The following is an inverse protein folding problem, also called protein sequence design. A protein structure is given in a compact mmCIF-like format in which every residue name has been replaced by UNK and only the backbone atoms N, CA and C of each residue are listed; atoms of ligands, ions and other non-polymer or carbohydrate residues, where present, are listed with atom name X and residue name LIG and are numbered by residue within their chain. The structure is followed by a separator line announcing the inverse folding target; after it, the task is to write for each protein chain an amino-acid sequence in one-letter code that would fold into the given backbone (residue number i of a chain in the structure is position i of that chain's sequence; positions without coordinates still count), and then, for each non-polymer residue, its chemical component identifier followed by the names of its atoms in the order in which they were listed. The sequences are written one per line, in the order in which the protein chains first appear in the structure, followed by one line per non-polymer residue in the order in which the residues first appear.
data_IF_130731768966
#
_entry.id   IF_130731768966
#
_cell.length_a   1.000
_cell.length_b   1.000
_cell.length_c   1.000
_cell.angle_alpha   90.00
_cell.angle_beta   90.00
_cell.angle_gamma   90.00
#
_symmetry.space_group_name_H-M   'P 1'
#
loop_
_entity.id
_entity.type
_entity.pdbx_description
1 polymer ?
#
# COMPACT_ATOMS: atom_id res chain seq x y z
N UNK A 1 -20.11 -6.54 5.29
CA UNK A 1 -19.10 -5.21 5.79
C UNK A 1 -20.33 -4.75 6.86
N UNK A 2 -21.88 -4.83 6.31
CA UNK A 2 -22.63 -3.74 6.73
C UNK A 2 -23.31 -4.51 7.99
N UNK A 3 -22.44 -5.22 8.75
CA UNK A 3 -22.94 -6.14 10.18
C UNK A 3 -21.34 -5.40 11.22
N UNK A 4 -20.91 -5.12 10.45
CA UNK A 4 -19.59 -5.02 11.30
C UNK A 4 -18.92 -3.18 11.24
N UNK A 5 -20.11 -2.36 11.93
CA UNK A 5 -20.08 -0.90 11.66
C UNK A 5 -18.69 -0.36 12.91
N UNK A 6 -17.90 -1.25 12.99
CA UNK A 6 -16.66 -0.23 14.26
C UNK A 6 -15.36 -0.90 13.25
N UNK A 7 -15.38 -1.79 11.74
CA UNK A 7 -14.65 -2.19 11.12
C UNK A 7 -14.11 -3.59 11.62
N UNK A 8 -13.44 -3.94 11.10
CA UNK A 8 -12.71 -5.44 10.90
C UNK A 8 -11.12 -5.65 10.60
N UNK A 9 -10.82 -5.86 11.56
CA UNK A 9 -8.82 -6.29 12.00
C UNK A 9 -8.88 -7.55 12.08
N UNK A 10 -7.73 -7.89 11.55
CA UNK A 10 -6.97 -9.42 11.44
C UNK A 10 -5.46 -9.36 11.82
N UNK A 11 -5.29 -10.14 12.63
CA UNK A 11 -3.56 -10.45 13.38
C UNK A 11 -3.37 -12.18 12.56
N UNK A 12 -2.20 -12.16 11.75
CA UNK A 12 -1.71 -12.87 11.28
C UNK A 12 -1.26 -14.50 12.54
N UNK A 13 -0.91 -14.07 13.42
CA UNK A 13 -1.38 -14.76 14.74
C UNK A 13 -1.41 -14.14 16.23
N UNK A 14 -1.92 -14.59 17.03
CA UNK A 14 -2.51 -14.37 18.33
C UNK A 14 -0.73 -13.79 18.84
N UNK A 15 0.03 -13.99 18.58
CA UNK A 15 1.47 -13.32 19.25
C UNK A 15 2.10 -12.03 18.38
N UNK A 16 1.67 -11.89 17.70
CA UNK A 16 1.51 -10.42 16.31
C UNK A 16 0.62 -10.06 17.16
N UNK A 17 -1.02 -10.41 17.49
CA UNK A 17 -1.64 -9.73 17.80
C UNK A 17 -1.42 -8.79 18.97
N UNK A 18 -1.01 -9.62 20.32
CA UNK A 18 -0.25 -9.10 21.55
C UNK A 18 0.68 -8.29 21.11
N UNK A 19 1.50 -8.44 20.25
CA UNK A 19 2.72 -7.57 20.78
C UNK A 19 2.21 -6.08 19.63
N UNK A 20 0.94 -5.90 19.10
CA UNK A 20 0.54 -4.51 18.46
C UNK A 20 -0.08 -4.42 19.05
N UNK A 21 -1.23 -5.04 20.18
CA UNK A 21 -2.18 -4.31 21.06
C UNK A 21 -0.71 -3.43 22.20
N UNK A 22 0.12 -4.36 22.51
CA UNK A 22 0.87 -3.83 24.04
C UNK A 22 1.95 -2.54 23.02
N UNK A 23 2.08 -2.22 21.87
CA UNK A 23 2.44 -1.15 20.92
C UNK A 23 1.49 0.29 21.22
N UNK A 24 1.65 0.80 22.29
CA UNK A 24 0.74 2.53 22.05
C UNK A 24 1.75 3.37 21.17
N UNK A 25 1.28 3.60 20.43
CA UNK A 25 1.58 4.50 19.19
C UNK A 25 0.89 5.91 18.55
N UNK A 26 0.28 6.77 19.09
CA UNK A 26 -0.71 7.63 19.26
C UNK A 26 -0.39 8.53 18.14
N UNK A 27 1.07 9.07 18.08
CA UNK A 27 1.72 9.73 17.06
C UNK A 27 1.56 9.16 15.82
N UNK A 28 1.00 10.24 14.66
CA UNK A 28 -0.03 10.10 13.36
C UNK A 28 0.83 11.59 12.92
N UNK A 29 1.88 12.05 13.11
CA UNK A 29 2.38 13.48 12.58
C UNK A 29 3.29 13.66 11.04
N UNK A 30 4.20 12.01 11.19
CA UNK A 30 5.55 11.64 10.47
C UNK A 30 5.90 11.11 9.34
N UNK A 31 5.34 11.21 7.91
CA UNK A 31 5.27 10.41 6.88
C UNK A 31 6.16 10.12 6.42
N UNK A 32 6.57 9.28 5.99
CA UNK A 32 7.61 8.44 4.94
C UNK A 32 6.81 7.83 3.63
N UNK A 33 7.33 7.83 2.47
CA UNK A 33 6.26 7.39 1.32
C UNK A 33 7.52 7.38 0.48
N UNK A 34 6.74 5.86 -0.29
CA UNK A 34 7.68 5.67 -1.72
C UNK A 34 6.37 5.68 -2.84
N UNK A 35 6.66 6.92 -3.85
CA UNK A 35 5.54 7.20 -4.60
C UNK A 35 6.24 6.96 -6.35
N UNK A 36 5.62 5.95 -6.82
CA UNK A 36 5.06 5.34 -8.20
C UNK A 36 6.95 5.66 -8.72
N UNK A 37 7.55 4.52 -8.17
CA UNK A 37 9.41 4.50 -8.52
C UNK A 37 9.10 3.47 -9.99
N UNK A 38 8.06 2.92 -10.32
CA UNK A 38 8.23 2.32 -12.12
C UNK A 38 7.73 3.32 -13.00
N UNK A 39 7.25 4.32 -12.61
CA UNK A 39 6.28 5.64 -13.74
C UNK A 39 5.07 5.14 -14.40
N UNK A 40 4.46 3.69 -14.18
CA UNK A 40 3.65 3.03 -15.00
C UNK A 40 2.28 3.47 -14.15
N UNK A 41 1.84 3.37 -12.90
CA UNK A 41 0.80 3.68 -12.20
C UNK A 41 0.49 5.45 -12.58
N UNK A 42 -0.67 5.49 -12.97
CA UNK A 42 -1.32 6.63 -13.29
C UNK A 42 -1.72 7.79 -12.08
N UNK A 43 -1.65 7.10 -10.94
CA UNK A 43 -2.81 8.25 -9.63
C UNK A 43 -2.17 8.45 -8.67
N UNK A 44 -0.75 7.15 -8.74
CA UNK A 44 0.06 6.96 -7.42
C UNK A 44 0.11 8.20 -7.07
N UNK A 45 0.65 9.37 -7.67
CA UNK A 45 1.38 10.67 -7.57
C UNK A 45 0.31 11.54 -6.83
N UNK A 46 -0.85 11.46 -8.09
CA UNK A 46 -1.89 12.54 -6.83
C UNK A 46 -2.19 11.67 -5.72
N UNK A 47 -2.52 10.41 -5.14
CA UNK A 47 -2.43 9.50 -4.14
C UNK A 47 -1.20 10.35 -3.34
N UNK A 48 -0.10 10.15 -3.18
CA UNK A 48 0.61 10.25 -2.18
C UNK A 48 0.87 12.55 -2.42
N UNK A 49 0.75 12.99 -3.43
CA UNK A 49 0.67 14.19 -2.89
C UNK A 49 -0.55 14.65 -2.49
N UNK A 50 -1.84 14.02 -2.31
CA UNK A 50 -2.30 14.32 -1.29
C UNK A 50 -2.57 13.91 0.06
N UNK A 51 -1.82 12.82 0.36
CA UNK A 51 -1.85 12.06 1.55
C UNK A 51 -0.63 13.39 2.58
N UNK A 52 0.41 13.29 1.77
CA UNK A 52 1.70 14.26 2.40
C UNK A 52 0.92 15.67 2.92
N UNK A 53 -0.23 16.21 2.47
CA UNK A 53 -0.47 17.76 3.04
C UNK A 53 -0.89 17.16 4.17
N UNK A 54 -1.37 16.07 4.83
CA UNK A 54 -1.83 15.85 6.01
C UNK A 54 -0.84 15.41 6.98
N UNK A 55 0.17 15.78 6.54
CA UNK A 55 1.48 15.12 7.98
C UNK A 55 2.57 16.59 7.54
N UNK A 56 3.12 16.86 8.82
CA UNK A 56 4.64 17.90 8.74
C UNK A 56 5.60 17.13 10.15
N UNK A 57 6.66 16.52 9.66
CA UNK A 57 7.30 16.50 7.89
C UNK A 57 7.03 15.32 7.63
N UNK A 58 6.92 15.08 6.03
CA UNK A 58 6.23 14.13 4.70
C UNK A 58 7.78 14.23 4.08
N UNK A 59 8.31 12.94 4.18
CA UNK A 59 9.72 12.72 3.55
C UNK A 59 9.72 11.84 2.25
N UNK A 60 9.65 12.04 0.85
CA UNK A 60 9.05 10.97 0.09
C UNK A 60 9.91 10.97 -0.97
N UNK A 61 9.95 9.63 -1.50
CA UNK A 61 11.15 9.73 -2.22
C UNK A 61 10.01 8.99 -3.80
N UNK A 62 10.61 9.82 -4.36
CA UNK A 62 9.60 10.42 -6.06
C UNK A 62 10.15 9.43 -6.95
N UNK A 63 10.09 8.44 -7.99
CA UNK A 63 10.28 8.21 -8.71
C UNK A 63 11.67 7.49 -8.74
N UNK A 64 12.45 7.96 -9.95
CA UNK A 64 13.69 7.27 -9.65
C UNK A 64 14.71 7.50 -8.34
N UNK A 65 14.33 8.24 -7.73
CA UNK A 65 14.74 8.30 -6.65
C UNK A 65 14.23 7.51 -5.28
N UNK A 66 13.37 6.79 -5.75
CA UNK A 66 13.15 5.29 -4.99
C UNK A 66 13.92 4.28 -5.41
N UNK A 67 14.70 4.22 -5.18
CA UNK A 67 15.61 3.24 -5.37
C UNK A 67 16.14 2.74 -4.13
N UNK A 68 16.74 1.73 -4.05
CA UNK A 68 17.13 0.67 -3.12
C UNK A 68 18.02 1.39 -2.03
N UNK A 69 19.15 1.60 -3.19
CA UNK A 69 20.13 2.72 -2.50
C UNK A 69 19.56 3.84 -1.54
N UNK A 70 18.95 4.76 -2.66
CA UNK A 70 18.19 5.84 -1.66
C UNK A 70 17.60 4.99 -0.75
N UNK A 71 16.85 4.32 -0.32
CA UNK A 71 15.26 3.99 1.00
C UNK A 71 16.90 3.67 1.98
N UNK A 72 17.84 3.15 1.51
CA UNK A 72 18.98 2.48 2.48
C UNK A 72 19.28 3.63 3.21
N UNK A 73 19.65 4.37 2.52
CA UNK A 73 20.50 5.83 3.46
C UNK A 73 18.88 6.50 4.65
N UNK A 74 17.94 6.06 4.23
CA UNK A 74 16.94 6.96 4.95
C UNK A 74 16.43 6.54 6.63
N UNK A 75 17.65 5.67 7.04
CA UNK A 75 17.43 4.57 8.04
C UNK A 75 16.57 5.33 8.95
N UNK A 76 17.49 7.02 9.42
CA UNK A 76 16.91 7.91 10.43
C UNK A 76 15.54 7.94 10.58
N UNK A 77 15.03 8.72 9.18
CA UNK A 77 13.45 9.00 8.59
C UNK A 77 12.53 7.82 8.99
N UNK A 78 12.97 6.50 8.43
CA UNK A 78 12.28 5.69 8.38
C UNK A 78 11.73 4.84 10.41
N UNK A 79 13.09 5.51 11.35
CA UNK A 79 13.05 4.72 12.02
C UNK A 79 11.76 5.88 12.73
N UNK A 80 11.92 7.13 12.47
CA UNK A 80 10.99 8.35 13.48
C UNK A 80 9.64 8.43 12.54
N UNK A 81 9.48 7.79 11.30
CA UNK A 81 8.13 8.04 10.99
C UNK A 81 7.11 7.62 11.60
N UNK A 82 6.03 7.79 11.95
CA UNK A 82 5.03 7.27 12.19
C UNK A 82 4.01 6.59 11.26
N UNK A 83 3.73 7.20 10.39
CA UNK A 83 3.44 6.48 9.12
C UNK A 83 4.14 6.86 7.28
N UNK A 84 4.37 4.85 7.07
CA UNK A 84 4.89 4.81 5.94
C UNK A 84 4.07 4.31 4.81
N UNK A 85 4.01 5.05 3.57
CA UNK A 85 3.21 4.64 2.51
C UNK A 85 4.11 4.55 1.81
N UNK A 86 3.46 3.49 0.88
CA UNK A 86 4.14 2.41 -0.13
C UNK A 86 3.31 2.19 -1.21
N UNK A 87 3.61 3.21 -2.01
CA UNK A 87 2.52 3.31 -3.60
C UNK A 87 3.44 3.22 -4.56
N UNK A 88 3.81 1.78 -4.88
CA UNK A 88 4.75 1.38 -5.70
C UNK A 88 3.58 -0.14 -6.10
N UNK A 89 4.53 -0.93 -7.38
CA UNK A 89 4.46 -2.38 -7.54
C UNK A 89 4.87 -3.08 -6.24
N UNK A 90 4.16 -4.28 -5.89
CA UNK A 90 4.60 -5.43 -4.70
C UNK A 90 4.36 -6.73 -5.84
N UNK A 91 4.97 -7.49 -5.32
CA UNK A 91 5.11 -8.97 -5.40
C UNK A 91 5.06 -10.03 -5.13
N UNK A 92 4.67 -11.15 -5.11
CA UNK A 92 4.20 -12.09 -3.83
C UNK A 92 5.01 -13.64 -4.78
N UNK A 93 5.71 -14.02 -3.57
CA UNK A 93 6.29 -15.31 -4.04
C UNK A 93 5.73 -16.43 -3.04
N UNK A 94 4.90 -17.10 -3.71
CA UNK A 94 4.12 -18.10 -2.82
C UNK A 94 4.73 -19.43 -2.74
N UNK A 95 6.45 -19.71 -3.64
CA UNK A 95 6.77 -20.93 -3.14
C UNK A 95 8.59 -20.35 -2.21
N UNK A 96 8.47 -19.05 -2.37
CA UNK A 96 9.74 -18.42 -1.07
C UNK A 96 9.20 -17.36 -0.60
N UNK A 97 8.21 -16.81 0.23
CA UNK A 97 7.94 -16.18 0.41
C UNK A 97 8.34 -14.33 1.05
N UNK A 98 10.02 -15.08 1.45
CA UNK A 98 10.78 -13.80 1.83
C UNK A 98 11.06 -13.44 0.92
N UNK A 99 11.27 -13.70 -0.42
CA UNK A 99 11.51 -13.48 -1.94
C UNK A 99 10.31 -12.24 -2.29
N UNK A 100 8.86 -12.16 -1.52
CA UNK A 100 7.80 -11.37 -2.29
C UNK A 100 8.42 -9.56 -1.87
N UNK A 101 7.92 -8.72 -2.73
CA UNK A 101 8.75 -7.61 -2.42
C UNK A 101 8.16 -6.32 -3.06
N UNK A 102 8.62 -5.13 -2.20
CA UNK A 102 8.45 -4.04 -2.70
C UNK A 102 9.05 -3.23 -4.09
N UNK A 103 8.61 -3.21 -5.42
CA UNK A 103 9.35 -2.48 -6.98
C UNK A 103 9.93 -1.43 -6.33
N UNK A 104 11.20 -1.03 -6.55
CA UNK A 104 11.75 0.04 -6.58
C UNK A 104 12.59 0.40 -7.62
N UNK A 105 12.69 1.95 -7.92
CA UNK A 105 13.11 2.30 -9.31
C UNK A 105 13.79 1.10 -10.72
N UNK A 106 15.07 0.93 -9.48
CA UNK A 106 15.74 -0.07 -10.20
C UNK A 106 15.53 -1.24 -10.44
N UNK A 107 14.70 -2.06 -10.00
CA UNK A 107 14.26 -3.79 -9.72
C UNK A 107 14.34 -4.46 -11.37
N UNK A 108 13.98 -3.35 -12.37
CA UNK A 108 14.22 -4.10 -13.51
C UNK A 108 15.25 -4.13 -14.18
N UNK A 109 15.94 -5.74 -14.66
CA UNK A 109 17.16 -5.80 -15.32
C UNK A 109 17.29 -5.26 -17.00
N UNK A 110 17.95 -4.32 -17.58
CA UNK A 110 18.51 -3.93 -18.74
C UNK A 110 18.68 -5.41 -19.29
N UNK A 111 19.80 -6.30 -19.01
CA UNK A 111 20.19 -7.28 -19.73
C UNK A 111 20.21 -8.15 -18.72
N UNK A 112 19.34 -9.27 -18.47
CA UNK A 112 19.61 -10.56 -17.87
C UNK A 112 20.50 -11.28 -17.78
N UNK A 113 21.24 -11.53 -16.94
CA UNK A 113 22.56 -12.64 -16.79
C UNK A 113 22.18 -14.14 -17.25
N UNK A 114 22.89 -14.47 -17.86
CA UNK A 114 22.82 -16.05 -18.65
C UNK A 114 23.35 -17.21 -17.85
N UNK A 115 23.43 -18.27 -16.20
CA UNK A 115 21.99 -18.67 -16.14
C UNK A 115 21.44 -17.59 -15.33
N UNK A 116 20.27 -17.45 -14.83
CA UNK A 116 19.94 -16.50 -13.56
C UNK A 116 19.94 -17.26 -12.62
N UNK A 117 20.11 -16.32 -11.86
CA UNK A 117 20.45 -17.04 -10.32
C UNK A 117 18.59 -16.76 -9.66
N UNK A 118 18.10 -17.81 -9.57
CA UNK A 118 16.77 -17.74 -8.93
C UNK A 118 16.25 -17.33 -7.56
N UNK A 119 17.75 -17.41 -6.54
CA UNK A 119 17.42 -16.67 -5.27
C UNK A 119 17.16 -15.08 -5.63
N UNK A 120 17.68 -14.16 -6.54
CA UNK A 120 18.06 -13.05 -6.63
C UNK A 120 17.08 -12.79 -7.79
N UNK A 121 16.60 -13.06 -9.39
CA UNK A 121 16.71 -12.95 -10.01
C UNK A 121 14.95 -13.35 -10.77
N UNK A 122 14.40 -12.61 -10.67
CA UNK A 122 12.77 -12.83 -11.11
C UNK A 122 12.40 -13.02 -12.39
N UNK A 123 11.78 -13.96 -13.35
CA UNK A 123 11.29 -13.41 -14.59
C UNK A 123 9.39 -13.35 -14.65
N UNK A 124 9.53 -12.29 -15.13
CA UNK A 124 7.82 -11.96 -15.11
C UNK A 124 7.57 -12.90 -16.48
N UNK A 125 5.90 -12.61 -16.98
CA UNK A 125 5.16 -12.82 -17.63
C UNK A 125 5.04 -12.59 -18.90
N UNK A 126 5.55 -10.81 -18.95
CA UNK A 126 6.09 -9.90 -19.87
C UNK A 126 7.34 -10.34 -20.44
N UNK A 127 8.35 -11.33 -19.66
CA UNK A 127 9.70 -11.16 -20.72
C UNK A 127 10.42 -10.22 -19.36
N UNK A 128 10.03 -9.49 -18.82
CA UNK A 128 11.10 -8.57 -18.02
C UNK A 128 11.55 -9.79 -17.19
N UNK A 129 12.70 -8.84 -16.21
CA UNK A 129 13.53 -9.62 -15.63
C UNK A 129 14.13 -8.54 -14.31
N UNK A 130 13.14 -8.96 -12.60
CA UNK A 130 13.92 -8.10 -11.63
C UNK A 130 15.26 -8.93 -11.07
N UNK A 131 15.11 -7.08 -10.35
CA UNK A 131 16.42 -8.11 -9.76
C UNK A 131 16.67 -7.81 -8.04
N UNK A 132 15.47 -8.47 -7.30
CA UNK A 132 15.12 -8.68 -6.07
C UNK A 132 16.25 -7.90 -5.33
N UNK A 133 17.50 -8.39 -5.62
CA UNK A 133 18.64 -7.20 -4.71
C UNK A 133 18.28 -5.50 -4.27
N UNK A 134 17.69 -5.10 -5.74
CA UNK A 134 17.50 -3.87 -6.21
C UNK A 134 16.03 -3.55 -5.60
N UNK A 135 14.87 -4.43 -5.32
CA UNK A 135 13.65 -4.79 -4.00
C UNK A 135 13.87 -4.48 -3.00
N UNK A 136 13.01 -3.85 -2.17
CA UNK A 136 12.61 -4.16 -0.93
C UNK A 136 11.80 -5.30 -0.36
N UNK A 137 12.74 -6.32 -0.17
CA UNK A 137 12.32 -8.10 0.15
C UNK A 137 11.69 -7.95 0.90
N UNK A 138 10.78 -9.15 1.86
CA UNK A 138 10.42 -9.54 2.90
C UNK A 138 11.53 -9.74 3.75
N UNK A 139 12.36 -10.39 3.33
CA UNK A 139 13.66 -10.51 3.93
C UNK A 139 14.40 -9.26 4.72
N UNK A 140 14.48 -7.93 3.45
CA UNK A 140 14.62 -6.68 4.05
C UNK A 140 13.74 -6.14 5.09
N UNK A 141 12.40 -6.15 4.77
CA UNK A 141 11.59 -5.57 5.67
C UNK A 141 11.67 -6.20 7.35
N UNK A 142 12.15 -6.98 7.48
CA UNK A 142 12.28 -8.15 8.88
C UNK A 142 13.71 -7.36 9.53
N UNK A 143 14.52 -6.52 8.46
CA UNK A 143 15.68 -6.18 9.25
C UNK A 143 15.08 -4.42 9.73
N UNK A 144 14.02 -3.77 9.34
CA UNK A 144 14.03 -2.67 9.92
C UNK A 144 13.73 -2.72 11.01
N UNK A 145 13.47 -1.23 11.37
CA UNK A 145 13.68 -1.04 12.51
C UNK A 145 12.38 0.12 12.83
N UNK A 146 11.13 -0.03 13.27
CA UNK A 146 10.04 0.57 12.83
C UNK A 146 9.37 0.76 14.06
N UNK A 147 9.94 0.70 15.04
CA UNK A 147 9.31 1.00 16.56
C UNK A 147 8.46 1.97 17.00
N UNK A 148 8.83 3.12 16.13
CA UNK A 148 7.64 4.58 16.03
C UNK A 148 6.11 4.47 15.35
N UNK A 149 6.58 3.47 13.99
CA UNK A 149 5.28 3.44 13.58
C UNK A 149 4.27 2.86 13.92
N UNK A 150 2.75 3.57 13.78
CA UNK A 150 1.64 3.44 14.04
C UNK A 150 1.10 2.77 12.56
N UNK A 151 1.20 2.59 11.62
CA UNK A 151 0.81 2.42 10.59
C UNK A 151 1.66 2.42 8.76
N UNK A 152 1.44 1.09 8.90
CA UNK A 152 2.21 1.16 7.03
C UNK A 152 0.93 0.86 6.20
N UNK A 153 0.85 1.37 4.90
CA UNK A 153 -0.08 1.27 4.09
C UNK A 153 0.71 0.89 2.79
N UNK A 154 0.59 -0.30 2.54
CA UNK A 154 0.91 -0.64 0.87
C UNK A 154 -0.11 -0.65 0.11
N UNK A 155 -0.02 0.46 -0.40
CA UNK A 155 -1.44 0.64 -1.38
C UNK A 155 -0.33 0.42 -3.00
N UNK A 156 -0.28 -1.29 -2.74
CA UNK A 156 0.43 -1.84 -3.81
C UNK A 156 0.25 -3.44 -3.51
N UNK A 157 -0.99 -3.12 -4.56
CA UNK A 157 -1.27 -4.41 -5.68
C UNK A 157 -1.67 -4.23 -6.71
N UNK A 158 -0.77 -3.94 -7.85
CA UNK A 158 -0.51 -4.74 -9.54
C UNK A 158 0.40 -5.61 -9.31
N UNK A 159 0.27 -6.50 -9.18
CA UNK A 159 0.70 -8.00 -9.91
C UNK A 159 -0.48 -9.36 -10.57
N UNK A 160 -0.42 -9.29 -11.80
CA UNK A 160 -1.42 -10.13 -12.04
C UNK A 160 -0.50 -11.18 -12.05
N UNK A 161 0.48 -11.64 -10.80
CA UNK A 161 1.24 -12.47 -10.96
C UNK A 161 0.49 -13.76 -9.72
N UNK A 162 -0.69 -13.76 -9.45
CA UNK A 162 -1.36 -14.04 -8.50
C UNK A 162 -1.43 -15.64 -9.20
N UNK A 163 -0.63 -16.88 -8.70
CA UNK A 163 -1.17 -18.06 -8.82
C UNK A 163 -1.98 -18.31 -8.34
N UNK A 164 -3.80 -18.24 -8.85
CA UNK A 164 -4.87 -18.44 -7.92
C UNK A 164 -4.64 -20.36 -7.28
N UNK A 165 -3.64 -20.85 -7.80
CA UNK A 165 -3.73 -22.53 -7.49
C UNK A 165 -2.70 -22.73 -6.39
N UNK A 166 -2.16 -22.06 -5.50
CA UNK A 166 -1.83 -22.22 -4.52
C UNK A 166 -2.66 -21.83 -3.21
N UNK A 167 -2.69 -23.29 -2.61
CA UNK A 167 -3.85 -23.46 -1.31
C UNK A 167 -2.73 -23.31 0.13
N UNK A 168 -1.84 -22.37 -0.25
CA UNK A 168 -0.98 -22.31 0.99
C UNK A 168 -1.84 -21.14 1.89
N UNK A 169 -2.17 -21.57 2.95
CA UNK A 169 -2.86 -20.67 4.30
C UNK A 169 -1.59 -20.04 5.34
N UNK A 170 -0.50 -19.93 4.28
CA UNK A 170 0.87 -18.79 5.11
C UNK A 170 0.40 -17.29 4.61
N UNK A 171 -0.71 -16.72 5.19
CA UNK A 171 -0.71 -15.12 5.41
C UNK A 171 0.99 -14.54 6.42
N UNK A 172 2.02 -15.46 5.81
CA UNK A 172 3.18 -14.63 6.35
C UNK A 172 3.66 -13.97 5.25
N UNK A 173 2.94 -12.96 5.05
CA UNK A 173 3.72 -12.16 3.74
C UNK A 173 4.21 -10.68 4.59
N UNK A 174 4.27 -9.68 3.29
CA UNK A 174 4.93 -8.48 3.25
C UNK A 174 3.98 -7.77 4.84
N UNK A 175 2.97 -7.93 5.45
CA UNK A 175 1.95 -7.05 6.09
C UNK A 175 2.43 -7.60 7.47
N UNK A 176 3.20 -9.03 7.42
CA UNK A 176 3.58 -9.67 8.90
C UNK A 176 5.05 -9.35 8.77
N UNK A 177 5.70 -9.28 8.04
CA UNK A 177 6.97 -8.57 8.17
C UNK A 177 7.13 -7.18 8.43
N UNK A 178 5.66 -6.08 8.19
CA UNK A 178 6.08 -4.89 8.80
C UNK A 178 5.49 -4.59 10.02
N UNK A 179 4.23 -5.81 10.44
CA UNK A 179 4.20 -5.90 12.01
C UNK A 179 5.85 -6.47 13.34
N UNK A 180 6.38 -7.38 12.77
CA UNK A 180 7.35 -7.43 13.23
C UNK A 180 8.31 -6.45 13.20
N UNK A 181 8.75 -5.85 11.95
CA UNK A 181 9.33 -4.69 12.10
C UNK A 181 9.19 -3.41 12.96
N UNK A 182 7.97 -3.50 13.48
CA UNK A 182 7.70 -2.61 14.67
C UNK A 182 6.28 -1.42 14.59
N UNK A 183 5.92 -1.96 13.35
CA UNK A 183 4.39 -1.15 13.21
C UNK A 183 3.25 -1.89 13.79
N UNK A 184 2.41 -0.87 14.09
CA UNK A 184 1.12 -1.72 14.91
C UNK A 184 -0.17 -2.01 13.54
N UNK A 185 -0.07 -1.18 12.71
CA UNK A 185 -1.14 -1.57 12.04
C UNK A 185 -0.38 -1.67 10.10
N UNK A 186 -1.18 -2.51 9.70
CA UNK A 186 -1.05 -2.46 8.33
C UNK A 186 -1.79 -2.65 7.59
N UNK A 187 -2.24 -1.93 6.39
CA UNK A 187 -3.33 -1.81 5.61
C UNK A 187 -2.61 -2.27 3.78
N UNK A 188 -3.28 -3.32 3.82
CA UNK A 188 -2.86 -4.23 2.05
C UNK A 188 -4.13 -4.74 1.65
N UNK A 189 -3.70 -4.72 0.16
CA UNK A 189 -4.90 -5.44 -0.42
C UNK A 189 -4.54 -7.10 -0.60
N UNK A 190 -5.31 -7.90 -1.30
CA UNK A 190 -5.46 -9.60 -1.35
C UNK A 190 -4.96 -9.74 -2.44
N UNK A 191 -5.48 -8.92 -3.58
CA UNK A 191 -5.50 -8.75 -4.80
C UNK A 191 -5.61 -7.58 -5.97
N UNK A 192 -5.39 -7.57 -7.33
CA UNK A 192 -4.96 -6.78 -7.80
C UNK A 192 -5.86 -6.05 -7.87
N UNK A 193 -5.89 -4.20 -7.64
CA UNK A 193 -6.79 -2.93 -7.71
C UNK A 193 -6.59 -1.86 -8.58
N UNK A 194 -7.85 -1.86 -9.48
CA UNK A 194 -7.51 -0.14 -9.91
C UNK A 194 -6.52 1.00 -9.32
N UNK A 195 -5.76 1.37 -9.83
CA UNK A 195 -4.97 2.24 -9.39
C UNK A 195 -5.85 3.71 -9.13
N UNK A 196 -6.61 4.23 -10.17
CA UNK A 196 -7.77 5.12 -10.00
C UNK A 196 -8.55 4.67 -8.44
N UNK A 197 -8.90 3.73 -8.21
CA UNK A 197 -9.82 3.64 -7.24
C UNK A 197 -9.08 3.30 -6.25
N UNK A 198 -8.05 2.91 -5.92
CA UNK A 198 -6.89 2.71 -5.03
C UNK A 198 -6.32 4.49 -4.30
N UNK A 199 -6.14 5.12 -5.38
CA UNK A 199 -6.08 6.90 -5.11
C UNK A 199 -7.12 7.36 -4.07
N UNK A 200 -8.56 7.00 -5.10
CA UNK A 200 -9.33 7.61 -4.36
C UNK A 200 -9.92 7.20 -2.61
N UNK A 201 -9.98 6.08 -2.66
CA UNK A 201 -10.00 4.92 -1.56
C UNK A 201 -8.73 5.69 -0.59
N UNK A 202 -7.51 5.60 -0.41
CA UNK A 202 -6.49 5.60 -0.21
C UNK A 202 -6.72 6.96 0.41
N UNK A 203 -6.73 8.07 -0.34
CA UNK A 203 -6.77 9.57 -0.22
C UNK A 203 -8.19 9.71 0.87
N UNK A 204 -9.38 8.85 0.50
CA UNK A 204 -10.50 9.01 2.00
C UNK A 204 -10.00 8.49 3.01
N UNK A 205 -9.30 7.53 3.18
CA UNK A 205 -9.21 6.59 4.30
C UNK A 205 -7.93 7.70 5.42
N UNK A 206 -7.12 8.12 4.09
CA UNK A 206 -6.23 8.87 5.15
C UNK A 206 -6.68 10.48 5.47
N UNK A 207 -8.34 10.80 5.24
CA UNK A 207 -8.99 12.49 5.50
C UNK A 207 -9.34 11.83 6.60
N UNK A 208 -9.80 10.70 7.15
CA UNK A 208 -10.67 9.81 8.26
C UNK A 208 -9.95 9.69 9.14
N UNK A 209 -8.99 9.13 8.69
CA UNK A 209 -7.61 9.34 10.04
C UNK A 209 -7.25 10.13 10.86
N UNK A 210 -7.23 11.58 10.29
CA UNK A 210 -6.92 12.67 10.57
C UNK A 210 -8.28 13.36 11.41
N UNK A 211 -9.52 12.89 10.62
CA UNK A 211 -10.94 13.12 11.72
C UNK A 211 -10.72 12.67 13.14
N UNK A 212 -9.50 11.57 13.01
CA UNK A 212 -9.40 11.03 14.17
C UNK A 212 -10.07 9.65 14.43
N UNK A 213 -10.10 8.88 12.89
CA UNK A 213 -10.75 7.62 13.45
C UNK A 213 -9.67 6.73 13.47
N UNK A 214 -10.48 5.41 13.85
CA UNK A 214 -8.84 4.41 14.15
C UNK A 214 -9.15 3.22 12.87
N UNK A 215 -7.90 3.00 12.55
CA UNK A 215 -6.88 2.41 11.09
C UNK A 215 -8.46 1.64 10.78
N UNK A 216 -9.26 0.49 11.48
CA UNK A 216 -10.15 -0.29 10.81
C UNK A 216 -11.61 -0.02 10.64
N UNK A 217 -11.79 1.13 11.29
CA UNK A 217 -12.96 2.00 11.20
C UNK A 217 -13.10 2.95 9.87
N UNK A 218 -12.12 3.66 9.88
CA UNK A 218 -10.92 4.26 8.54
C UNK A 218 -11.67 3.98 7.34
N UNK A 219 -10.63 2.91 7.31
CA UNK A 219 -10.94 1.67 6.27
C UNK A 219 -12.59 1.10 5.86
N UNK A 220 -13.14 1.44 6.75
CA UNK A 220 -14.24 0.37 6.42
C UNK A 220 -15.43 1.36 6.09
N UNK A 221 -15.06 2.85 6.59
CA UNK A 221 -15.90 3.63 5.72
C UNK A 221 -15.78 4.44 5.03
N UNK A 222 -14.40 4.27 4.39
CA UNK A 222 -13.97 4.81 3.26
C UNK A 222 -14.25 3.81 2.16
N UNK A 223 -14.08 2.22 2.69
CA UNK A 223 -14.92 1.63 1.79
C UNK A 223 -16.46 1.61 1.41
N UNK A 224 -16.89 2.19 2.48
CA UNK A 224 -18.68 2.00 2.01
C UNK A 224 -18.42 3.24 1.50
N UNK A 225 -18.39 4.34 1.53
CA UNK A 225 -17.86 5.66 0.89
C UNK A 225 -17.94 5.75 -0.31
N UNK A 226 -16.89 4.84 -0.52
CA UNK A 226 -16.19 4.56 -2.07
C UNK A 226 -17.51 3.73 -2.95
N UNK A 227 -18.36 2.64 -1.92
CA UNK A 227 -19.11 1.57 -2.88
C UNK A 227 -20.26 2.72 -3.10
N UNK A 228 -20.57 3.77 -2.01
CA UNK A 228 -21.67 4.69 -2.45
C UNK A 228 -21.67 5.52 -3.13
N UNK A 229 -20.46 6.54 -3.07
CA UNK A 229 -20.43 7.51 -4.08
C UNK A 229 -20.77 7.27 -5.74
N UNK A 230 -21.65 8.01 -6.05
CA UNK A 230 -22.02 8.75 -7.74
C UNK A 230 -20.95 9.41 -8.08
N UNK A 231 -21.23 9.43 -9.12
CA UNK A 231 -19.75 10.34 -10.01
C UNK A 231 -20.50 11.52 -9.37
N UNK A 232 -21.51 12.34 -9.02
CA UNK A 232 -21.97 13.64 -8.37
C UNK A 232 -20.89 13.83 -7.45
N UNK A 233 -21.40 13.01 -6.55
CA UNK A 233 -20.27 12.83 -5.07
C UNK A 233 -18.56 12.64 -5.31
N UNK A 234 -18.30 12.01 -6.25
CA UNK A 234 -16.89 11.66 -6.44
C UNK A 234 -16.62 13.49 -7.08
N UNK A 235 -17.06 13.80 -7.99
CA UNK A 235 -17.02 15.44 -7.91
C UNK A 235 -17.11 16.40 -8.12
N UNK A 236 -17.61 16.13 -6.61
CA UNK A 236 -17.31 17.31 -5.55
C UNK A 236 -16.86 17.18 -4.33
N UNK A 237 -16.34 15.94 -4.21
CA UNK A 237 -15.23 15.73 -3.52
C UNK A 237 -13.70 16.23 -4.13
N UNK A 238 -13.66 15.99 -5.39
CA UNK A 238 -12.64 15.74 -6.03
C UNK A 238 -12.63 18.24 -6.26
N UNK A 239 -13.52 18.38 -6.08
CA UNK A 239 -13.78 19.98 -6.55
C UNK A 239 -13.52 20.67 -5.11
N UNK A 240 -13.67 20.25 -4.23
CA UNK A 240 -13.20 20.46 -2.55
C UNK A 240 -11.41 19.93 -2.43
N UNK A 241 -11.02 19.19 -3.34
CA UNK A 241 -9.41 18.82 -2.57
C UNK A 241 -8.61 19.28 -3.65
N UNK A 242 -8.72 20.04 -4.44
CA UNK A 242 -8.19 20.51 -6.03
C UNK A 242 -7.32 18.97 -6.78
N UNK A 243 -8.38 17.88 -6.97
CA UNK A 243 -7.73 16.78 -7.14
C UNK A 243 -8.28 16.50 -8.93
N UNK A 244 -7.97 17.39 -9.50
CA UNK A 244 -8.34 17.57 -10.94
C UNK A 244 -7.87 16.04 -12.14
N UNK A 245 -6.92 16.07 -11.93
CA UNK A 245 -6.87 14.83 -12.80
C UNK A 245 -7.20 13.36 -12.44
N UNK A 246 -8.24 13.42 -11.35
CA UNK A 246 -9.39 12.28 -11.26
C UNK A 246 -10.86 13.01 -12.01
N UNK A 247 -11.16 13.99 -12.60
CA UNK A 247 -12.21 14.43 -13.09
C UNK A 247 -12.41 13.98 -14.57
N UNK A 248 -11.04 13.84 -15.47
CA UNK A 248 -11.43 12.95 -16.97
C UNK A 248 -11.49 11.71 -16.76
N UNK A 249 -11.05 10.85 -15.57
CA UNK A 249 -11.39 9.75 -15.76
C UNK A 249 -12.94 9.32 -15.41
N UNK A 250 -13.59 10.03 -14.83
CA UNK A 250 -15.27 10.21 -15.00
C UNK A 250 -16.17 11.05 -15.46
N UNK A 251 -15.66 11.66 -17.03
CA UNK A 251 -16.27 12.16 -17.56
C UNK A 251 -17.27 11.42 -18.44
N UNK A 252 -17.08 10.60 -19.01
CA UNK A 252 -18.32 9.91 -19.84
C UNK A 252 -18.97 8.74 -18.91
N UNK A 253 -18.99 8.94 -17.35
CA UNK A 253 -19.97 8.52 -17.14
C UNK A 253 -21.75 9.03 -16.94
N UNK A 254 -22.44 8.40 -16.20
CA UNK A 254 -23.85 8.87 -16.02
C UNK A 254 -23.41 9.81 -14.13
N UNK A 255 -24.86 10.92 -13.83
CA UNK A 255 -24.17 11.52 -12.96
C UNK A 255 -24.52 10.74 -11.68
N UNK A 256 -25.55 9.95 -12.11
CA UNK A 256 -25.72 9.00 -11.02
C UNK A 256 -25.55 7.57 -10.42
N UNK A 257 -24.71 7.20 -11.50
CA UNK A 257 -23.96 6.16 -11.97
C UNK A 257 -23.06 5.71 -10.56
N UNK A 258 -22.69 4.88 -9.94
CA UNK A 258 -21.88 4.52 -9.00
C UNK A 258 -20.40 3.42 -9.10
N UNK A 259 -19.69 4.15 -10.00
CA UNK A 259 -18.56 3.39 -10.88
C UNK A 259 -17.58 2.86 -10.15
N UNK A 260 -17.88 2.66 -8.70
CA UNK A 260 -16.63 1.71 -8.03
C UNK A 260 -17.53 1.02 -6.90
N UNK A 261 -18.63 0.65 -7.38
CA UNK A 261 -20.05 0.19 -6.27
C UNK A 261 -19.35 -1.78 -6.14
N UNK A 262 -18.84 -1.78 -6.73
CA UNK A 262 -18.23 -3.63 -7.60
C UNK A 262 -17.14 -3.82 -6.13
N UNK A 263 -17.44 -4.53 -5.49
CA UNK A 263 -16.47 -5.17 -4.28
C UNK A 263 -14.96 -5.11 -4.86
N UNK A 264 -14.68 -5.21 -6.28
CA UNK A 264 -13.91 -5.46 -6.42
C UNK A 264 -12.43 -4.14 -6.47
N UNK A 265 -13.53 -2.94 -6.73
CA UNK A 265 -12.46 -1.95 -6.34
C UNK A 265 -11.45 -1.28 -4.90
N UNK A 266 -12.46 -2.34 -4.01
CA UNK A 266 -11.97 -2.03 -2.86
C UNK A 266 -11.80 -2.82 -1.65
N UNK A 267 -12.91 -4.01 -1.88
CA UNK A 267 -12.87 -5.20 -0.52
C UNK A 267 -11.28 -6.02 -0.73
N UNK A 268 -10.38 -5.82 -1.69
CA UNK A 268 -8.89 -6.36 -1.46
C UNK A 268 -8.28 -5.59 -0.41
N UNK A 269 -8.91 -4.76 0.38
CA UNK A 269 -7.92 -3.87 1.09
C UNK A 269 -8.38 -4.58 2.59
N UNK A 270 -7.52 -4.72 3.51
CA UNK A 270 -7.77 -5.07 4.78
C UNK A 270 -7.04 -4.74 5.88
N UNK A 271 -7.26 -4.54 7.06
CA UNK A 271 -6.47 -3.72 8.10
C UNK A 271 -6.15 -4.83 8.75
N UNK A 272 -4.54 -5.22 9.47
CA UNK A 272 -4.13 -5.92 9.62
C UNK A 272 -3.30 -5.95 11.07
N UNK A 273 -3.29 -5.79 12.40
CA UNK A 273 -3.04 -5.79 13.88
C UNK A 273 -4.15 -5.17 14.73
N UNK A 274 -3.73 -4.03 15.18
CA UNK A 274 -4.43 -3.93 16.34
C UNK A 274 -5.95 -3.25 15.61
#
# INVERSE_FOLDING_TARGET
MDLFSGGVSYAPSCQLLQTAKNRQRPDFSQLFAIQNPTKDLAYTDLEVNSIRTYFNPSHILVHENAKKSTFNEQQTTLKTANCHHFSCHGYFNFENPILSALLFADCYLKSPPSPLDPSRHLRLEKGQTLDLSECLTLGDVFTLDLRCCRLVTLSACETGLIDFQSNSDEYIGLPSGFLVAGSTNVVSSLWSVSDISTAILMIRFYQLLREGEEVAIALNHAQNWLRNATKTDLLAWIDLGNKMQLRQSLKNMNDNEKPFASPYYWAAFCAIGR
#
